data_IF_396870016643
#
_entry.id   IF_396870016643
#
_cell.length_a   1.000
_cell.length_b   1.000
_cell.length_c   1.000
_cell.angle_alpha   90.00
_cell.angle_beta   90.00
_cell.angle_gamma   90.00
#
_symmetry.space_group_name_H-M   'P 1'
#
loop_
_entity.id
_entity.type
_entity.pdbx_description
1 polymer ?
#
# COMPACT_ATOMS: atom_id res chain seq x y z
N UNK A 1 19.53 16.12 -6.55
CA UNK A 1 20.02 16.30 -7.91
C UNK A 1 21.57 16.30 -7.56
N UNK A 2 22.41 15.73 -8.17
CA UNK A 2 23.85 15.67 -7.59
C UNK A 2 24.92 14.95 -8.90
N UNK A 3 24.45 15.03 -10.01
CA UNK A 3 24.88 14.35 -10.84
C UNK A 3 25.64 12.92 -11.15
N UNK A 4 24.86 12.36 -9.89
CA UNK A 4 25.49 10.81 -9.92
C UNK A 4 24.00 9.93 -10.89
N UNK A 5 24.39 8.49 -11.15
CA UNK A 5 23.93 7.99 -11.69
C UNK A 5 23.32 7.21 -11.22
N UNK A 6 21.82 7.11 -11.22
CA UNK A 6 20.88 6.62 -10.02
C UNK A 6 19.99 5.53 -10.57
N UNK A 7 20.01 4.14 -10.50
CA UNK A 7 19.00 3.17 -10.22
C UNK A 7 17.47 3.60 -9.31
N UNK A 8 16.52 3.48 -10.06
CA UNK A 8 15.66 3.89 -8.62
C UNK A 8 14.52 1.91 -9.65
N UNK A 9 14.51 1.45 -8.59
CA UNK A 9 13.23 0.29 -9.04
C UNK A 9 12.01 -0.26 -7.89
N UNK A 10 11.28 -0.01 -8.52
CA UNK A 10 10.37 -0.76 -7.78
C UNK A 10 9.34 -1.40 -8.40
N UNK A 11 9.23 -2.69 -7.70
CA UNK A 11 7.71 -3.76 -8.06
C UNK A 11 6.67 -3.83 -8.70
N UNK A 12 5.96 -2.46 -8.07
CA UNK A 12 4.47 -1.93 -8.63
C UNK A 12 4.78 -1.59 -10.11
N UNK A 13 3.34 -1.46 -10.70
CA UNK A 13 2.94 -0.72 -11.85
C UNK A 13 3.73 0.42 -12.11
N UNK A 14 3.55 1.39 -10.80
CA UNK A 14 4.00 2.60 -11.15
C UNK A 14 4.59 3.46 -9.98
N UNK A 15 5.25 3.90 -9.85
CA UNK A 15 5.90 4.66 -8.74
C UNK A 15 5.31 5.03 -7.92
N UNK A 16 5.27 5.09 -6.26
CA UNK A 16 4.25 5.47 -5.75
C UNK A 16 4.37 5.06 -4.25
N UNK A 17 4.35 3.66 -4.38
CA UNK A 17 3.86 2.59 -3.25
C UNK A 17 2.90 3.13 -2.62
N UNK A 18 2.95 3.13 -1.04
CA UNK A 18 1.65 3.24 -0.31
C UNK A 18 1.02 4.65 -0.46
N UNK A 19 1.74 5.95 -0.97
CA UNK A 19 1.08 7.22 -1.16
C UNK A 19 -0.15 6.85 -2.64
N UNK A 20 -0.25 6.19 -3.73
CA UNK A 20 -1.33 5.81 -4.34
C UNK A 20 -2.70 5.89 -4.09
N UNK A 21 -2.42 5.15 -2.68
CA UNK A 21 -3.62 5.33 -1.76
C UNK A 21 -4.21 6.21 -0.68
N UNK A 22 -2.86 7.19 -0.72
CA UNK A 22 -2.85 7.80 0.86
C UNK A 22 -3.78 9.44 0.21
N UNK A 23 -4.20 9.79 1.74
CA UNK A 23 -4.81 10.96 1.78
C UNK A 23 -3.83 12.22 1.67
N UNK A 24 -2.43 11.96 1.92
CA UNK A 24 -1.87 13.19 2.18
C UNK A 24 -1.34 14.01 1.26
N UNK A 25 -0.86 15.06 2.05
CA UNK A 25 -0.46 15.98 1.19
C UNK A 25 1.11 16.37 1.28
N UNK A 26 1.84 16.74 0.31
CA UNK A 26 3.24 16.97 0.25
C UNK A 26 3.93 18.04 -0.51
N UNK A 27 4.53 18.62 0.42
CA UNK A 27 5.02 19.90 -0.21
C UNK A 27 3.27 20.68 -0.89
N UNK A 28 2.40 20.66 -0.08
CA UNK A 28 1.39 21.46 -0.21
C UNK A 28 0.37 20.95 -1.03
N UNK A 29 0.60 19.88 -2.21
CA UNK A 29 0.12 19.09 -3.35
C UNK A 29 -0.29 17.82 -2.77
N UNK A 30 -1.64 17.07 -3.10
CA UNK A 30 -2.30 15.96 -3.45
C UNK A 30 -1.14 14.70 -3.26
N UNK A 31 -0.90 13.82 -2.95
CA UNK A 31 0.20 12.83 -3.05
C UNK A 31 0.12 12.45 -4.66
N UNK A 32 -1.13 12.29 -5.08
CA UNK A 32 -0.71 11.76 -6.67
C UNK A 32 -0.05 12.66 -7.32
N UNK A 33 -0.47 13.89 -6.99
CA UNK A 33 0.29 15.52 -7.88
C UNK A 33 1.85 15.58 -7.59
N UNK A 34 2.01 14.94 -6.56
CA UNK A 34 3.47 15.14 -5.96
C UNK A 34 4.45 13.58 -6.72
N UNK A 35 4.02 13.08 -6.46
CA UNK A 35 4.57 11.34 -7.30
C UNK A 35 4.79 11.82 -8.42
N UNK A 36 3.40 11.97 -9.31
CA UNK A 36 3.49 12.50 -10.52
C UNK A 36 4.65 13.44 -11.27
N UNK A 37 4.94 14.85 -10.32
CA UNK A 37 6.02 15.75 -10.36
C UNK A 37 7.32 15.24 -10.29
N UNK A 38 7.66 14.56 -9.23
CA UNK A 38 9.05 13.93 -8.89
C UNK A 38 9.21 13.21 -10.42
N UNK A 39 8.39 12.39 -10.15
CA UNK A 39 8.68 11.16 -11.47
C UNK A 39 9.12 11.57 -12.88
N UNK A 40 7.95 12.83 -13.24
CA UNK A 40 8.27 13.94 -14.44
C UNK A 40 9.66 14.57 -13.98
N UNK A 41 10.39 14.95 -13.27
CA UNK A 41 11.84 15.54 -12.69
C UNK A 41 12.76 14.03 -13.05
N UNK A 42 12.29 12.90 -12.57
CA UNK A 42 13.49 12.40 -12.85
C UNK A 42 13.41 11.24 -13.80
N UNK A 43 13.01 11.40 -14.80
CA UNK A 43 12.73 11.16 -16.24
C UNK A 43 13.09 12.08 -17.02
N UNK A 44 13.17 12.92 -16.58
CA UNK A 44 13.56 14.50 -17.63
C UNK A 44 15.31 14.69 -17.21
N UNK A 45 16.05 13.66 -16.08
CA UNK A 45 17.34 13.53 -15.99
C UNK A 45 18.00 12.38 -16.52
N UNK A 46 18.79 12.58 -17.62
CA UNK A 46 20.08 11.53 -18.20
C UNK A 46 20.97 10.56 -18.01
N UNK A 47 21.12 10.52 -16.49
CA UNK A 47 21.76 10.06 -15.62
C UNK A 47 21.14 8.92 -14.24
N UNK A 48 19.72 9.05 -14.90
CA UNK A 48 18.78 8.48 -13.88
C UNK A 48 17.56 7.33 -14.74
N UNK A 49 17.70 6.26 -14.31
CA UNK A 49 17.09 5.34 -14.41
C UNK A 49 16.24 4.47 -13.74
N UNK A 50 14.98 4.71 -14.69
CA UNK A 50 13.46 4.30 -13.93
C UNK A 50 13.12 2.98 -14.13
N UNK A 51 13.29 1.89 -13.07
CA UNK A 51 12.88 0.47 -13.23
C UNK A 51 11.44 0.43 -12.90
N UNK A 52 10.09 0.86 -13.13
CA UNK A 52 8.74 -0.12 -12.86
C UNK A 52 8.79 -1.33 -13.07
N UNK A 53 7.76 -2.03 -12.00
CA UNK A 53 7.87 -3.29 -12.40
C UNK A 53 8.99 -4.41 -12.56
N UNK A 54 9.92 -4.03 -11.58
CA UNK A 54 11.32 -4.27 -11.30
C UNK A 54 10.98 -4.89 -9.57
N UNK A 55 11.55 -6.26 -9.55
CA UNK A 55 11.75 -6.39 -7.99
C UNK A 55 13.29 -6.39 -7.99
N UNK A 56 14.07 -5.73 -7.28
CA UNK A 56 15.39 -6.25 -6.40
C UNK A 56 15.37 -7.72 -5.64
N UNK A 57 15.76 -8.33 -6.20
CA UNK A 57 15.18 -9.63 -5.54
C UNK A 57 16.63 -10.07 -4.78
N UNK A 58 18.04 -9.52 -4.89
CA UNK A 58 19.29 -10.15 -4.40
C UNK A 58 20.16 -8.90 -4.07
N UNK A 59 20.36 -8.97 -2.73
CA UNK A 59 21.83 -8.15 -2.10
C UNK A 59 22.64 -8.84 -1.66
N UNK A 60 23.83 -8.71 -2.67
CA UNK A 60 24.78 -9.60 -2.12
C UNK A 60 25.90 -8.74 -1.88
N UNK A 61 27.65 -9.16 -1.40
CA UNK A 61 28.58 -8.51 -1.31
C UNK A 61 28.82 -8.27 -2.39
N UNK A 62 29.96 -6.67 -1.30
CA UNK A 62 30.24 -5.51 -2.24
C UNK A 62 29.01 -4.80 -3.24
N UNK A 63 27.71 -4.71 -2.81
CA UNK A 63 27.11 -3.86 -3.24
C UNK A 63 26.85 -4.81 -4.85
N UNK A 64 26.28 -5.91 -5.29
CA UNK A 64 26.21 -6.72 -6.16
C UNK A 64 24.43 -6.60 -5.71
N UNK A 65 23.48 -6.31 -6.68
CA UNK A 65 22.16 -6.73 -6.67
C UNK A 65 21.81 -7.04 -7.91
N UNK A 66 21.00 -8.24 -7.68
CA UNK A 66 19.93 -8.68 -8.56
C UNK A 66 18.59 -7.83 -8.86
N UNK A 67 18.45 -7.43 -9.79
CA UNK A 67 16.77 -6.79 -10.17
C UNK A 67 16.49 -7.63 -11.30
N UNK A 68 14.95 -7.95 -11.13
CA UNK A 68 14.11 -8.74 -12.09
C UNK A 68 12.77 -7.75 -12.59
N UNK A 69 13.42 -7.11 -13.62
CA UNK A 69 12.20 -6.28 -14.46
C UNK A 69 11.49 -7.61 -15.20
N UNK A 70 9.93 -7.07 -15.35
CA UNK A 70 8.77 -7.89 -16.23
C UNK A 70 8.79 -6.73 -16.98
N UNK A 71 8.87 -6.83 -18.05
CA UNK A 71 8.94 -6.08 -19.28
C UNK A 71 7.54 -5.87 -20.27
N UNK A 72 6.97 -7.53 -20.24
CA UNK A 72 5.60 -7.41 -21.11
C UNK A 72 4.45 -8.28 -20.10
N UNK A 73 5.05 -8.94 -19.37
CA UNK A 73 3.84 -10.15 -18.44
C UNK A 73 3.07 -9.24 -18.70
N UNK A 74 2.27 -7.62 -18.04
CA UNK A 74 1.38 -7.18 -18.24
C UNK A 74 0.42 -7.00 -19.42
N UNK A 75 1.33 -7.07 -20.85
CA UNK A 75 0.37 -7.27 -22.23
C UNK A 75 0.00 -8.49 -22.54
N UNK A 76 0.37 -9.65 -21.44
CA UNK A 76 -0.23 -10.96 -21.95
C UNK A 76 0.34 -11.29 -23.25
N UNK A 77 -1.22 -11.86 -23.78
CA UNK A 77 -1.50 -12.43 -25.41
C UNK A 77 -0.91 -11.01 -26.38
N UNK A 78 -1.33 -9.65 -26.40
CA UNK A 78 -0.47 -8.31 -26.85
C UNK A 78 0.61 -8.56 -26.83
N UNK A 79 1.56 -9.10 -26.12
CA UNK A 79 2.73 -8.75 -26.65
C UNK A 79 3.12 -8.98 -27.64
N UNK A 80 4.30 -8.16 -28.54
CA UNK A 80 4.43 -8.15 -29.53
C UNK A 80 5.89 -9.44 -29.87
N UNK A 81 5.67 -9.76 -30.81
CA UNK A 81 6.48 -10.90 -30.94
C UNK A 81 8.20 -10.81 -31.03
N UNK A 82 9.20 -11.62 -30.38
CA UNK A 82 10.64 -11.39 -30.80
C UNK A 82 11.38 -10.42 -29.38
N UNK A 83 10.20 -10.05 -28.76
CA UNK A 83 10.87 -8.70 -27.62
C UNK A 83 10.79 -9.49 -26.24
N UNK A 84 11.85 -9.00 -25.58
CA UNK A 84 12.31 -9.57 -24.59
C UNK A 84 11.06 -9.79 -23.36
N UNK A 85 10.68 -10.32 -22.42
CA UNK A 85 9.48 -10.90 -21.63
C UNK A 85 9.70 -10.07 -20.08
N UNK A 86 11.08 -10.86 -19.79
CA UNK A 86 11.92 -10.22 -18.84
C UNK A 86 12.94 -10.18 -18.34
N UNK A 87 13.70 -9.26 -18.06
CA UNK A 87 15.31 -8.82 -18.20
C UNK A 87 15.63 -9.13 -16.60
N UNK A 88 16.53 -9.46 -16.38
CA UNK A 88 18.08 -9.68 -15.01
C UNK A 88 18.65 -8.93 -15.17
N UNK A 89 18.61 -7.75 -14.18
CA UNK A 89 19.86 -6.82 -14.05
C UNK A 89 20.73 -7.08 -12.89
N UNK A 90 22.04 -6.84 -13.15
CA UNK A 90 23.19 -7.30 -12.81
C UNK A 90 24.03 -6.07 -12.17
N UNK A 91 23.43 -5.66 -11.26
CA UNK A 91 24.09 -4.50 -11.15
C UNK A 91 25.13 -4.27 -9.69
N UNK A 92 26.07 -3.50 -9.98
CA UNK A 92 27.47 -3.12 -9.04
C UNK A 92 27.39 -1.48 -8.74
N UNK A 93 26.89 -1.17 -7.45
CA UNK A 93 26.14 -0.33 -7.11
C UNK A 93 27.48 0.65 -6.02
N UNK A 94 27.61 2.02 -5.77
CA UNK A 94 28.88 2.38 -4.86
C UNK A 94 27.97 2.60 -3.86
N UNK A 95 26.69 3.27 -4.15
CA UNK A 95 25.92 3.38 -2.66
C UNK A 95 24.63 2.71 -3.10
N UNK A 96 23.93 2.30 -1.88
CA UNK A 96 22.24 1.83 -2.13
C UNK A 96 21.60 2.30 -1.00
N UNK A 97 20.22 2.54 -1.26
CA UNK A 97 19.44 3.18 -0.45
C UNK A 97 17.98 2.13 -0.42
N UNK A 98 17.82 1.56 0.86
CA UNK A 98 16.93 0.72 1.06
C UNK A 98 15.79 1.41 1.72
N UNK A 99 14.19 1.48 0.47
CA UNK A 99 13.24 2.25 0.72
C UNK A 99 12.02 1.34 0.71
N UNK A 100 12.54 -0.06 1.14
CA UNK A 100 11.15 -1.01 0.61
C UNK A 100 10.06 -1.21 1.68
N UNK A 101 9.49 0.03 2.28
CA UNK A 101 8.48 0.31 2.77
C UNK A 101 8.49 -1.01 4.37
N UNK A 102 7.16 -0.91 4.68
CA UNK A 102 6.63 -2.00 5.91
C UNK A 102 5.73 -2.51 5.31
N UNK A 103 5.86 -4.10 5.54
CA UNK A 103 4.33 -4.73 5.52
C UNK A 103 3.27 -4.55 6.48
N UNK A 104 1.99 -4.47 6.75
CA UNK A 104 1.06 -4.96 7.53
C UNK A 104 0.84 -6.03 8.04
N UNK A 105 0.57 -6.14 8.99
CA UNK A 105 0.65 -7.57 9.57
C UNK A 105 -0.84 -7.82 10.07
N UNK A 106 -1.46 -9.39 9.67
CA UNK A 106 -2.74 -9.62 10.41
C UNK A 106 -2.84 -9.66 11.95
N UNK A 107 -4.02 -9.59 12.30
CA UNK A 107 -4.31 -10.04 13.52
C UNK A 107 -4.89 -11.57 14.09
N UNK A 108 -3.89 -12.31 14.77
CA UNK A 108 -4.26 -13.29 15.14
C UNK A 108 -6.08 -13.71 16.06
N UNK A 109 -6.89 -14.28 15.60
CA UNK A 109 -8.22 -14.42 16.37
C UNK A 109 -8.51 -15.74 15.41
N UNK A 110 -10.17 -16.20 16.39
CA UNK A 110 -11.02 -17.42 15.67
C UNK A 110 -11.16 -16.79 14.37
N UNK A 111 -11.23 -17.73 13.52
CA UNK A 111 -11.92 -18.13 12.05
C UNK A 111 -11.61 -16.88 11.47
N UNK A 112 -10.16 -16.05 11.96
CA UNK A 112 -9.59 -15.00 10.63
C UNK A 112 -8.65 -15.09 9.26
N UNK A 113 -9.44 -16.25 8.92
CA UNK A 113 -9.16 -16.48 7.49
C UNK A 113 -10.17 -16.79 6.28
N UNK A 114 -12.15 -16.37 7.27
CA UNK A 114 -12.84 -16.48 6.42
C UNK A 114 -12.87 -15.28 5.55
N UNK A 115 -13.30 -14.92 4.25
CA UNK A 115 -13.41 -14.41 2.97
C UNK A 115 -14.59 -13.19 3.88
N UNK A 116 -13.41 -12.00 3.08
CA UNK A 116 -14.10 -10.76 3.81
C UNK A 116 -13.43 -10.20 4.57
N UNK A 117 -12.96 -10.94 5.55
CA UNK A 117 -11.03 -10.68 6.64
C UNK A 117 -10.80 -10.17 5.29
N UNK A 118 -9.39 -8.69 5.85
CA UNK A 118 -8.58 -8.18 5.30
C UNK A 118 -7.28 -7.33 5.88
N UNK A 119 -6.44 -7.27 5.49
CA UNK A 119 -5.91 -6.78 6.14
C UNK A 119 -6.55 -4.91 5.49
N UNK A 120 -6.19 -4.01 6.58
CA UNK A 120 -6.51 -2.85 7.07
C UNK A 120 -5.76 -2.36 5.45
N UNK A 121 -4.60 -1.70 5.50
CA UNK A 121 -3.68 -0.97 4.48
C UNK A 121 -4.58 -1.57 2.72
N UNK A 122 -5.07 -2.49 2.80
CA UNK A 122 -5.29 -3.41 1.66
C UNK A 122 -6.71 -2.85 1.19
N UNK A 123 -7.82 -2.89 2.58
CA UNK A 123 -8.88 -2.33 1.99
C UNK A 123 -9.28 -0.60 1.37
N UNK A 124 -7.46 0.09 2.33
CA UNK A 124 -7.65 1.57 1.71
C UNK A 124 -7.52 1.51 -0.04
N UNK A 125 -6.40 0.79 0.04
CA UNK A 125 -6.05 0.10 -1.32
C UNK A 125 -7.02 0.04 -2.61
N UNK A 126 -7.95 -0.60 -2.12
CA UNK A 126 -9.06 -1.01 -3.17
C UNK A 126 -9.95 0.20 -3.27
N UNK A 127 -10.63 1.18 -1.92
CA UNK A 127 -10.85 1.60 -1.95
C UNK A 127 -10.38 3.15 -2.99
N UNK A 128 -9.52 3.44 -2.60
CA UNK A 128 -8.65 4.92 -3.17
C UNK A 128 -8.48 4.51 -4.21
N UNK A 129 -7.27 3.74 -4.65
CA UNK A 129 -6.57 3.34 -5.42
C UNK A 129 -7.27 2.62 -6.75
N UNK A 130 -8.05 1.94 -6.70
CA UNK A 130 -9.27 1.01 -7.70
C UNK A 130 -10.27 1.61 -7.27
N UNK A 131 -11.08 2.38 -6.59
CA UNK A 131 -12.55 2.25 -6.91
C UNK A 131 -13.65 0.95 -6.11
N UNK A 132 -12.61 0.33 -5.54
CA UNK A 132 -13.70 -0.86 -5.10
C UNK A 132 -13.92 -1.20 -3.76
N UNK A 133 -15.01 -1.54 -3.60
CA UNK A 133 -15.89 -1.52 -2.06
C UNK A 133 -15.45 -2.89 -1.87
N UNK A 134 -14.85 -3.49 -1.41
CA UNK A 134 -14.80 -5.25 -0.61
C UNK A 134 -15.51 -5.38 -0.26
N UNK A 135 -16.78 -4.76 -0.01
CA UNK A 135 -17.98 -4.93 0.96
C UNK A 135 -19.16 -4.04 1.08
N UNK A 136 -20.13 -4.14 2.07
CA UNK A 136 -21.17 -2.97 1.95
C UNK A 136 -20.60 -2.07 3.45
N UNK A 137 -20.42 -3.24 4.36
CA UNK A 137 -20.31 -3.09 6.20
C UNK A 137 -18.81 -3.33 6.45
N UNK A 138 -18.50 -2.19 7.23
CA UNK A 138 -16.89 -2.47 7.68
C UNK A 138 -16.92 -2.86 9.43
N UNK A 139 -16.45 -3.68 9.88
CA UNK A 139 -15.85 -3.59 11.13
C UNK A 139 -14.29 -3.83 11.36
N UNK A 140 -13.80 -2.58 11.78
CA UNK A 140 -12.43 -2.52 11.95
C UNK A 140 -11.63 -2.97 13.31
N UNK A 141 -10.78 -4.00 13.42
CA UNK A 141 -9.93 -4.24 14.53
C UNK A 141 -8.61 -3.62 14.20
N UNK A 142 -7.95 -3.12 15.56
CA UNK A 142 -6.91 -2.13 15.12
C UNK A 142 -5.93 -2.12 16.28
N UNK A 143 -4.72 -1.99 16.20
CA UNK A 143 -3.87 -1.43 17.85
C UNK A 143 -3.04 -0.45 17.60
N UNK A 144 -2.99 0.07 16.35
CA UNK A 144 -2.44 1.73 15.84
C UNK A 144 -3.64 2.75 15.39
N UNK A 145 -3.20 4.09 14.98
CA UNK A 145 -3.71 5.24 14.69
C UNK A 145 -3.54 5.09 13.16
N UNK A 146 -2.70 4.28 12.72
CA UNK A 146 -2.47 4.45 10.83
C UNK A 146 -3.74 3.51 10.52
N UNK A 147 -4.57 2.48 10.86
CA UNK A 147 -5.56 1.75 10.75
C UNK A 147 -6.99 2.43 10.39
N UNK A 148 -6.96 3.45 11.61
CA UNK A 148 -8.11 4.58 11.29
C UNK A 148 -8.68 4.99 9.88
N UNK A 149 -7.39 5.19 9.28
CA UNK A 149 -7.23 5.61 8.10
C UNK A 149 -8.20 5.02 6.92
N UNK A 150 -8.21 4.08 7.16
CA UNK A 150 -9.15 3.04 6.48
C UNK A 150 -11.02 2.95 6.84
N UNK A 151 -11.32 3.87 8.15
CA UNK A 151 -12.60 3.05 8.52
C UNK A 151 -13.09 4.71 7.88
N UNK A 152 -12.37 5.94 7.89
CA UNK A 152 -12.25 7.26 7.40
C UNK A 152 -12.70 6.75 5.80
N UNK A 153 -11.79 6.03 5.25
CA UNK A 153 -11.55 5.92 4.27
C UNK A 153 -12.49 5.61 3.19
N UNK A 154 -14.22 3.92 3.60
CA UNK A 154 -14.79 3.60 4.39
C UNK A 154 -16.01 4.65 3.43
N UNK A 155 -15.59 5.79 4.86
CA UNK A 155 -16.65 6.40 5.75
C UNK A 155 -16.91 7.47 3.98
N UNK A 156 -15.99 7.52 3.33
CA UNK A 156 -15.72 8.69 2.38
C UNK A 156 -16.20 8.48 0.81
N UNK A 157 -16.41 7.20 1.12
CA UNK A 157 -16.69 6.36 0.24
C UNK A 157 -18.58 6.16 0.24
N UNK A 158 -19.01 6.89 1.37
CA UNK A 158 -20.36 7.02 1.60
C UNK A 158 -20.49 5.41 1.53
N UNK A 159 -19.79 4.73 2.44
CA UNK A 159 -20.19 2.94 2.71
C UNK A 159 -20.65 3.03 4.58
N UNK A 160 -21.20 2.37 5.04
CA UNK A 160 -21.21 2.19 6.50
C UNK A 160 -20.12 1.28 7.22
N UNK A 161 -19.39 2.08 7.98
CA UNK A 161 -18.56 1.38 8.95
C UNK A 161 -19.66 1.34 10.38
N UNK A 162 -19.46 0.15 10.64
CA UNK A 162 -20.44 -0.55 12.02
C UNK A 162 -19.30 -0.43 13.27
N UNK A 163 -18.41 -0.58 13.49
CA UNK A 163 -17.25 0.19 14.57
C UNK A 163 -15.96 -0.29 14.23
N UNK A 164 -15.15 0.40 14.97
CA UNK A 164 -14.03 0.17 15.34
C UNK A 164 -13.50 -0.09 17.03
N UNK A 165 -13.00 -1.68 16.44
CA UNK A 165 -12.43 -2.14 17.85
C UNK A 165 -11.11 -1.41 17.74
N UNK A 166 -10.58 -1.00 19.10
CA UNK A 166 -8.80 -0.61 19.34
C UNK A 166 -8.56 -1.27 20.58
N UNK A 167 -7.42 -2.13 20.50
CA UNK A 167 -7.23 -2.55 21.35
C UNK A 167 -6.70 -2.04 22.67
N UNK A 168 -6.39 -0.61 22.47
CA UNK A 168 -5.64 0.23 22.85
C UNK A 168 -7.26 1.01 23.88
N UNK A 169 -6.72 1.04 25.57
CA UNK A 169 -7.80 1.30 26.44
C UNK A 169 -7.88 3.50 26.17
N UNK A 170 -7.31 4.16 25.56
CA UNK A 170 -6.97 5.44 25.58
C UNK A 170 -5.87 5.55 23.99
N UNK A 171 -7.10 5.63 22.91
CA UNK A 171 -6.49 5.66 21.66
C UNK A 171 -7.11 7.32 20.82
N UNK A 172 -5.41 7.84 21.11
CA UNK A 172 -5.23 9.61 20.53
C UNK A 172 -4.27 9.47 19.51
N UNK A 173 -5.03 10.64 18.57
CA UNK A 173 -4.19 10.92 17.44
C UNK A 173 -5.05 11.08 16.56
N UNK A 174 -4.33 12.49 15.34
CA UNK A 174 -5.20 12.67 14.17
C UNK A 174 -6.92 12.44 13.57
N UNK A 175 -6.13 11.11 13.29
CA UNK A 175 -6.94 10.32 12.82
C UNK A 175 -8.48 9.57 13.80
N UNK A 176 -8.01 9.44 14.86
CA UNK A 176 -8.77 9.29 16.06
C UNK A 176 -9.54 9.69 16.29
N UNK A 177 -9.27 11.25 16.62
CA UNK A 177 -9.95 12.63 16.88
C UNK A 177 -11.07 12.64 15.27
N UNK A 178 -10.57 12.77 14.44
CA UNK A 178 -11.22 12.42 12.95
C UNK A 178 -12.18 11.34 13.18
N UNK A 179 -12.17 10.18 13.09
CA UNK A 179 -13.33 9.38 13.44
C UNK A 179 -14.13 9.50 14.47
N UNK A 180 -13.84 10.06 15.71
CA UNK A 180 -14.66 10.34 16.63
C UNK A 180 -15.78 11.54 15.73
N UNK A 181 -14.89 12.58 15.56
CA UNK A 181 -15.95 13.80 15.24
C UNK A 181 -16.84 13.83 13.94
N UNK A 182 -16.60 12.27 12.90
CA UNK A 182 -17.27 11.60 11.70
C UNK A 182 -18.32 10.67 12.55
N UNK A 183 -18.48 10.38 14.21
CA UNK A 183 -19.18 9.50 15.03
C UNK A 183 -19.50 8.43 14.74
N UNK A 184 -18.22 8.29 14.37
CA UNK A 184 -17.71 6.12 14.46
C UNK A 184 -17.90 5.88 15.35
N UNK A 185 -18.44 4.63 15.65
CA UNK A 185 -18.31 4.15 17.06
C UNK A 185 -17.01 3.38 17.36
N UNK A 186 -16.68 3.63 18.28
CA UNK A 186 -14.83 3.51 18.54
C UNK A 186 -15.27 2.57 20.14
N UNK A 187 -14.57 1.11 19.84
CA UNK A 187 -15.08 0.22 21.20
C UNK A 187 -13.37 0.41 21.46
N UNK A 188 -13.11 1.14 22.65
CA UNK A 188 -11.69 1.16 23.50
C UNK A 188 -11.45 -0.45 24.10
N UNK A 189 -9.86 -0.57 24.33
CA UNK A 189 -10.19 -1.92 24.36
C UNK A 189 -10.68 -2.75 24.12
N UNK A 190 -11.04 -3.04 23.40
CA UNK A 190 -11.40 -4.24 22.47
C UNK A 190 -10.90 -4.89 21.29
N UNK A 191 -11.08 -6.19 21.48
CA UNK A 191 -10.42 -7.09 19.90
C UNK A 191 -11.64 -7.65 19.10
N UNK A 192 -11.93 -7.86 18.12
CA UNK A 192 -12.41 -9.17 17.55
C UNK A 192 -11.87 -10.38 17.78
N UNK A 193 -12.19 -11.29 18.40
CA UNK A 193 -11.72 -12.60 18.95
C UNK A 193 -12.32 -13.29 18.13
N UNK A 194 -13.50 -13.36 17.28
CA UNK A 194 -13.82 -14.40 16.31
C UNK A 194 -14.59 -13.63 14.98
N UNK A 195 -14.54 -14.37 13.73
CA UNK A 195 -14.90 -13.79 12.71
C UNK A 195 -16.34 -15.44 12.45
N UNK A 196 -17.27 -14.73 12.18
CA UNK A 196 -18.34 -15.91 11.80
C UNK A 196 -18.77 -15.66 10.14
N UNK A 197 -18.98 -16.78 9.95
CA UNK A 197 -19.46 -17.19 8.08
C UNK A 197 -18.52 -18.11 7.02
N UNK A 198 -18.38 -18.64 6.08
CA UNK A 198 -18.21 -19.28 5.61
C UNK A 198 -17.74 -18.91 3.93
N UNK A 199 -18.35 -18.61 3.66
CA UNK A 199 -18.26 -18.09 1.97
C UNK A 199 -17.60 -16.54 1.71
N UNK A 200 -18.28 -16.06 3.27
CA UNK A 200 -17.76 -14.61 3.23
C UNK A 200 -17.96 -14.12 4.96
N UNK A 201 -17.56 -12.73 5.12
CA UNK A 201 -17.84 -12.86 6.72
C UNK A 201 -19.37 -12.23 6.78
N UNK A 202 -20.49 -12.65 7.67
CA UNK A 202 -20.78 -12.21 8.40
C UNK A 202 -21.66 -11.64 9.69
N UNK A 203 -20.60 -11.72 10.78
CA UNK A 203 -20.33 -10.89 11.89
C UNK A 203 -18.90 -10.96 12.33
N UNK A 204 -18.36 -10.33 13.29
CA UNK A 204 -17.14 -10.18 13.75
C UNK A 204 -17.91 -9.92 15.38
#
# INVERSE_FOLDING_TARGET
RSGARVILADEQEEFGGSLLDSRESLDGKPAAEWVASVIAELKALPDVVLLPRATVNGYHDHNFLTIHERLTDHLGDRAPIGVVRQRIHRVRAKRVVLATGACERPLVYGNNDVPGNMLAGAVSTYVRRYGVAPGKKLVLSTNNDHAYRVALDWLDAGLAVVAVADVRHNPRGALVEEARAKGIRILTGSAVIEARGSKHVTAA
#
